data_IF_691690702721
#
_entry.id   IF_691690702721
#
_cell.length_a   1.000
_cell.length_b   1.000
_cell.length_c   1.000
_cell.angle_alpha   90.00
_cell.angle_beta   90.00
_cell.angle_gamma   90.00
#
_symmetry.space_group_name_H-M   'P 1'
#
loop_
_entity.id
_entity.type
_entity.pdbx_description
1 polymer ?
#
# COMPACT_ATOMS: atom_id res chain seq x y z
N UNK A 1 37.14 57.09 -33.11
CA UNK A 1 37.70 55.75 -33.92
C UNK A 1 36.59 54.71 -34.03
N UNK A 2 35.62 54.89 -35.36
CA UNK A 2 34.96 53.79 -35.54
C UNK A 2 33.81 53.25 -35.34
N UNK A 3 32.48 53.76 -34.92
CA UNK A 3 31.55 53.45 -35.86
C UNK A 3 30.99 52.06 -35.89
N UNK A 4 29.79 51.78 -35.59
CA UNK A 4 28.83 50.97 -35.93
C UNK A 4 27.95 50.19 -34.95
N UNK A 5 26.57 50.26 -34.71
CA UNK A 5 25.33 50.78 -35.44
C UNK A 5 24.29 50.45 -34.68
N UNK A 6 23.34 51.65 -34.43
CA UNK A 6 21.84 52.15 -34.22
C UNK A 6 20.63 51.41 -34.46
N UNK A 7 20.03 50.85 -33.96
CA UNK A 7 18.63 50.95 -34.32
C UNK A 7 17.77 50.76 -33.42
N UNK A 8 16.76 51.67 -32.62
CA UNK A 8 15.41 52.29 -32.78
C UNK A 8 14.16 50.90 -31.80
N UNK A 9 13.20 51.33 -31.42
CA UNK A 9 12.18 51.05 -30.60
C UNK A 9 11.06 51.85 -31.90
N UNK A 10 10.35 50.46 -31.54
CA UNK A 10 8.87 51.11 -32.41
C UNK A 10 7.74 49.52 -31.51
N UNK A 11 6.88 50.17 -30.53
CA UNK A 11 5.54 49.95 -29.88
C UNK A 11 4.44 50.09 -31.31
N UNK A 12 3.91 48.58 -31.57
CA UNK A 12 1.96 48.67 -31.58
C UNK A 12 1.48 47.57 -31.35
N UNK A 13 0.31 47.88 -30.54
CA UNK A 13 -0.50 46.77 -30.11
C UNK A 13 -1.25 46.79 -31.44
N UNK A 14 -2.23 45.36 -32.35
CA UNK A 14 -3.72 45.26 -31.76
C UNK A 14 -4.23 43.83 -32.61
N UNK A 15 -5.38 43.74 -31.30
CA UNK A 15 -6.29 42.92 -31.82
C UNK A 15 -6.41 41.39 -32.14
N UNK A 16 -6.86 40.64 -31.70
CA UNK A 16 -8.25 39.33 -31.32
C UNK A 16 -9.13 39.72 -32.82
N UNK A 17 -8.39 38.91 -33.31
CA UNK A 17 -10.23 38.53 -34.64
C UNK A 17 -10.02 36.92 -34.75
N UNK A 18 -11.61 36.41 -34.57
CA UNK A 18 -11.27 34.96 -34.34
C UNK A 18 -12.37 35.25 -36.22
N UNK A 19 -12.19 34.03 -37.00
CA UNK A 19 -12.85 33.47 -37.78
C UNK A 19 -12.46 32.36 -38.39
N UNK A 20 -13.31 31.22 -38.58
CA UNK A 20 -13.29 30.13 -39.01
C UNK A 20 -14.68 29.90 -40.11
N UNK A 21 -14.65 29.12 -41.18
CA UNK A 21 -13.72 28.28 -42.23
C UNK A 21 -13.80 28.27 -43.12
N UNK A 22 -13.65 27.39 -44.29
CA UNK A 22 -13.88 26.88 -45.37
C UNK A 22 -12.33 26.73 -46.31
N UNK A 23 -11.67 25.96 -46.76
CA UNK A 23 -11.94 25.06 -47.99
C UNK A 23 -10.68 24.00 -48.54
N UNK A 24 -10.74 22.89 -48.11
CA UNK A 24 -9.56 21.43 -48.74
C UNK A 24 -9.72 21.52 -50.20
N UNK A 25 -8.42 21.60 -50.47
CA UNK A 25 -8.41 20.02 -51.00
C UNK A 25 -7.04 19.04 -50.80
N UNK A 26 -7.58 17.57 -51.39
CA UNK A 26 -6.38 16.88 -51.40
C UNK A 26 -5.51 16.78 -51.93
N UNK A 27 -4.51 15.82 -52.02
CA UNK A 27 -3.94 14.23 -51.48
C UNK A 27 -2.82 14.04 -51.41
N UNK A 28 -1.74 12.84 -51.53
CA UNK A 28 -2.37 11.62 -50.74
C UNK A 28 -1.17 11.53 -49.49
N UNK A 29 -1.00 10.54 -48.17
CA UNK A 29 -1.55 9.47 -48.25
C UNK A 29 -0.49 8.71 -47.78
N UNK A 30 0.14 7.95 -46.33
CA UNK A 30 0.36 6.45 -46.07
C UNK A 30 -0.49 6.60 -44.07
N UNK A 31 -1.55 5.73 -44.60
CA UNK A 31 -2.25 5.29 -43.36
C UNK A 31 -1.18 3.95 -42.48
N UNK A 32 -1.47 4.55 -41.30
CA UNK A 32 -0.64 3.33 -40.62
C UNK A 32 -1.94 3.38 -39.75
N UNK A 33 -2.28 1.90 -39.82
CA UNK A 33 -3.38 1.49 -39.06
C UNK A 33 -3.44 2.21 -37.99
N UNK A 34 -4.81 2.41 -37.50
CA UNK A 34 -5.19 2.55 -36.72
C UNK A 34 -6.19 1.27 -35.95
N UNK A 35 -5.23 0.79 -34.90
CA UNK A 35 -5.53 -0.23 -34.21
C UNK A 35 -7.02 -0.04 -33.43
N UNK A 36 -8.24 -0.23 -34.25
CA UNK A 36 -9.39 -0.14 -33.57
C UNK A 36 -9.18 -1.27 -32.00
N UNK A 37 -8.78 -0.69 -30.92
CA UNK A 37 -9.55 -1.81 -29.98
C UNK A 37 -10.92 -1.48 -30.08
N UNK A 38 -11.49 -3.15 -30.05
CA UNK A 38 -12.95 -3.10 -29.83
C UNK A 38 -13.28 -2.56 -28.30
N UNK A 39 -14.01 -1.27 -27.63
CA UNK A 39 -14.08 -0.70 -26.68
C UNK A 39 -15.23 -2.42 -26.71
N UNK A 40 -14.78 -3.08 -25.90
CA UNK A 40 -15.94 -4.42 -25.29
C UNK A 40 -16.63 -3.38 -24.46
N UNK A 41 -17.63 -3.38 -24.73
CA UNK A 41 -19.20 -2.98 -23.53
C UNK A 41 -18.88 -3.63 -22.30
N UNK A 42 -19.20 -3.09 -21.72
CA UNK A 42 -19.07 -3.48 -20.38
C UNK A 42 -20.62 -4.66 -19.77
N UNK A 43 -19.88 -5.70 -19.06
CA UNK A 43 -20.88 -6.67 -19.01
C UNK A 43 -21.66 -6.36 -18.18
N UNK A 44 -23.36 -6.91 -18.01
CA UNK A 44 -24.50 -6.39 -17.29
C UNK A 44 -24.08 -7.15 -15.75
N UNK A 45 -24.61 -6.54 -14.95
CA UNK A 45 -24.46 -7.57 -13.74
C UNK A 45 -24.77 -8.91 -13.24
N UNK A 46 -25.37 -9.37 -14.19
CA UNK A 46 -25.70 -10.85 -14.48
C UNK A 46 -24.35 -11.49 -15.00
N UNK A 47 -24.06 -10.55 -16.54
CA UNK A 47 -23.25 -12.07 -16.91
C UNK A 47 -21.68 -12.05 -15.64
N UNK A 48 -21.49 -10.61 -15.39
CA UNK A 48 -20.52 -10.41 -14.22
C UNK A 48 -20.68 -11.19 -13.03
N UNK A 49 -21.33 -11.50 -12.39
CA UNK A 49 -21.63 -12.76 -11.87
C UNK A 49 -21.93 -14.44 -12.06
N UNK A 50 -21.87 -14.41 -13.25
CA UNK A 50 -21.52 -16.02 -14.14
C UNK A 50 -20.12 -15.96 -13.97
N UNK A 51 -19.58 -14.62 -14.22
CA UNK A 51 -17.85 -14.67 -14.51
C UNK A 51 -17.34 -14.67 -13.42
N UNK A 52 -17.37 -14.11 -12.02
CA UNK A 52 -16.77 -14.01 -10.65
C UNK A 52 -17.01 -15.53 -10.63
N UNK A 53 -18.16 -16.23 -10.41
CA UNK A 53 -18.27 -17.58 -10.11
C UNK A 53 -17.92 -18.86 -11.06
N UNK A 54 -17.28 -18.38 -12.05
CA UNK A 54 -16.41 -19.33 -12.87
C UNK A 54 -15.30 -19.14 -12.65
N UNK A 55 -14.69 -17.78 -11.97
CA UNK A 55 -13.51 -17.24 -11.72
C UNK A 55 -13.56 -17.86 -10.28
N UNK A 56 -14.07 -18.52 -9.57
CA UNK A 56 -14.27 -19.22 -8.12
C UNK A 56 -14.08 -20.25 -8.33
N UNK A 57 -15.34 -21.18 -9.18
CA UNK A 57 -14.64 -22.54 -9.62
C UNK A 57 -13.18 -22.66 -9.86
N UNK A 58 -12.67 -21.82 -10.59
CA UNK A 58 -10.92 -22.46 -11.44
C UNK A 58 -10.03 -22.46 -9.93
N UNK A 59 -10.51 -21.11 -8.60
CA UNK A 59 -9.91 -21.43 -7.47
C UNK A 59 -9.98 -22.44 -6.77
N UNK A 60 -11.33 -23.23 -6.39
CA UNK A 60 -11.67 -24.35 -5.46
C UNK A 60 -11.11 -25.53 -6.73
N UNK A 61 -11.03 -25.71 -7.70
CA UNK A 61 -10.57 -26.55 -8.55
C UNK A 61 -9.08 -26.42 -8.32
N UNK A 62 -8.12 -25.88 -7.87
CA UNK A 62 -7.00 -25.71 -7.61
C UNK A 62 -6.33 -25.44 -8.70
N UNK A 63 -6.65 -24.42 -9.93
CA UNK A 63 -6.40 -24.45 -11.46
C UNK A 63 -4.49 -24.02 -10.81
N UNK A 64 -3.80 -24.31 -11.91
CA UNK A 64 -2.54 -23.51 -11.87
C UNK A 64 -2.71 -21.89 -12.07
N UNK A 65 -1.30 -21.35 -11.90
CA UNK A 65 -1.49 -20.09 -11.88
C UNK A 65 -1.38 -19.10 -13.50
N UNK A 66 -0.80 -19.94 -14.46
CA UNK A 66 -1.08 -20.02 -15.96
C UNK A 66 -2.72 -19.83 -16.25
N UNK A 67 -3.67 -20.86 -15.80
CA UNK A 67 -4.59 -20.63 -15.78
C UNK A 67 -5.49 -19.54 -15.36
N UNK A 68 -5.70 -18.92 -13.89
CA UNK A 68 -5.57 -18.23 -13.07
C UNK A 68 -5.26 -16.67 -13.85
N UNK A 69 -4.31 -16.42 -14.31
CA UNK A 69 -3.93 -15.31 -15.26
C UNK A 69 -4.20 -15.04 -16.23
N UNK A 70 -4.10 -16.07 -16.70
CA UNK A 70 -4.92 -15.93 -18.10
C UNK A 70 -6.64 -15.76 -18.35
N UNK A 71 -7.16 -16.17 -17.25
CA UNK A 71 -8.80 -15.84 -16.70
C UNK A 71 -8.91 -14.75 -16.31
N UNK A 72 -8.05 -13.83 -15.78
CA UNK A 72 -8.13 -12.40 -15.14
C UNK A 72 -7.53 -11.51 -16.35
N UNK A 73 -6.39 -12.01 -16.78
CA UNK A 73 -6.46 -10.77 -18.59
C UNK A 73 -7.41 -10.71 -19.48
N UNK A 74 -8.58 -12.47 -19.88
CA UNK A 74 -9.23 -11.94 -20.41
C UNK A 74 -10.50 -11.46 -20.28
N UNK A 75 -10.73 -10.96 -18.64
CA UNK A 75 -12.05 -11.04 -18.27
C UNK A 75 -12.14 -9.54 -17.71
N UNK A 76 -11.15 -8.91 -16.48
CA UNK A 76 -10.82 -7.97 -16.05
C UNK A 76 -11.65 -6.61 -16.26
N UNK A 77 -10.96 -6.65 -17.74
CA UNK A 77 -11.23 -5.20 -18.20
C UNK A 77 -12.78 -4.80 -18.29
N UNK A 78 -13.48 -6.20 -18.42
CA UNK A 78 -15.19 -6.26 -18.84
C UNK A 78 -15.74 -5.81 -17.99
N UNK A 79 -15.48 -6.12 -15.99
CA UNK A 79 -15.98 -5.90 -14.88
C UNK A 79 -16.07 -4.45 -14.96
N UNK A 80 -17.08 -4.29 -14.24
CA UNK A 80 -17.17 -2.91 -12.77
C UNK A 80 -15.83 -3.27 -11.70
N UNK A 81 -15.69 -1.96 -10.90
CA UNK A 81 -14.23 -1.83 -10.16
C UNK A 81 -15.01 -2.57 -8.55
N UNK A 82 -16.18 -3.20 -8.56
CA UNK A 82 -16.81 -3.68 -7.15
C UNK A 82 -15.86 -5.36 -7.78
N UNK A 83 -16.21 -5.35 -8.53
CA UNK A 83 -16.00 -7.41 -9.05
C UNK A 83 -14.62 -7.25 -9.49
N UNK A 84 -13.93 -6.54 -9.75
CA UNK A 84 -12.09 -6.53 -10.31
C UNK A 84 -12.06 -5.97 -8.85
N UNK A 85 -12.07 -5.72 -8.04
CA UNK A 85 -11.66 -5.57 -7.02
C UNK A 85 -11.53 -7.25 -5.99
N UNK A 86 -12.84 -7.79 -5.60
CA UNK A 86 -13.38 -9.41 -5.68
C UNK A 86 -12.36 -10.10 -6.14
N UNK A 87 -12.30 -9.95 -7.53
CA UNK A 87 -11.18 -10.87 -8.32
C UNK A 87 -9.49 -10.97 -8.61
N UNK A 88 -9.08 -9.42 -8.11
CA UNK A 88 -7.80 -9.36 -7.75
C UNK A 88 -7.52 -9.29 -6.24
N UNK A 89 -7.94 -9.73 -5.45
CA UNK A 89 -8.02 -9.88 -3.55
C UNK A 89 -7.93 -11.56 -3.78
N UNK A 90 -9.08 -12.36 -4.87
CA UNK A 90 -8.84 -13.38 -4.07
C UNK A 90 -7.94 -13.95 -5.35
N UNK A 91 -7.47 -13.45 -5.82
CA UNK A 91 -6.14 -13.97 -6.60
C UNK A 91 -4.74 -13.71 -5.72
N UNK A 92 -4.94 -12.74 -4.95
CA UNK A 92 -3.83 -12.44 -4.38
C UNK A 92 -3.81 -13.46 -3.18
N UNK A 93 -5.10 -13.80 -1.90
CA UNK A 93 -5.29 -14.61 -1.35
C UNK A 93 -4.54 -16.03 -1.96
N UNK A 94 -5.25 -16.42 -3.33
CA UNK A 94 -5.25 -18.07 -3.58
C UNK A 94 -3.33 -18.07 -3.79
N UNK A 95 -2.85 -16.77 -4.17
CA UNK A 95 -1.25 -17.20 -4.63
C UNK A 95 -0.35 -16.64 -3.19
N UNK A 96 -0.58 -16.65 -2.11
CA UNK A 96 -0.32 -16.48 -0.72
C UNK A 96 -0.55 -17.84 -0.52
N UNK A 97 -1.66 -18.31 -0.31
CA UNK A 97 -1.91 -19.49 0.10
C UNK A 97 -1.16 -20.74 -1.02
N UNK A 98 -0.83 -20.73 -2.19
CA UNK A 98 -0.36 -21.72 -2.75
C UNK A 98 1.46 -21.69 -2.28
N UNK A 99 1.26 -20.87 -1.01
CA UNK A 99 3.01 -20.30 -0.57
C UNK A 99 3.73 -19.56 -1.69
N UNK A 100 3.75 -19.23 -2.82
CA UNK A 100 4.35 -18.85 -4.07
C UNK A 100 5.32 -17.43 -3.42
N UNK A 101 4.98 -17.01 -2.04
CA UNK A 101 5.94 -15.67 -1.18
C UNK A 101 5.16 -14.23 -1.72
N UNK A 102 5.32 -13.65 -0.95
CA UNK A 102 4.73 -12.33 -1.00
C UNK A 102 5.05 -11.42 -2.33
N UNK A 103 6.91 -11.09 -2.40
CA UNK A 103 7.11 -10.77 -3.54
C UNK A 103 6.50 -11.32 -5.13
N UNK A 104 6.82 -12.66 -5.06
CA UNK A 104 5.66 -12.68 -6.63
C UNK A 104 4.24 -12.72 -6.58
N UNK A 105 3.10 -13.17 -5.53
CA UNK A 105 1.94 -12.52 -5.10
C UNK A 105 2.16 -11.17 -5.45
N UNK A 106 2.85 -10.20 -5.20
CA UNK A 106 2.70 -8.25 -5.53
C UNK A 106 2.51 -8.48 -7.09
N UNK A 107 3.77 -9.33 -7.04
CA UNK A 107 3.88 -8.95 -9.07
C UNK A 107 3.30 -9.26 -9.56
N UNK A 108 2.55 -10.66 -9.31
CA UNK A 108 1.32 -11.14 -10.26
C UNK A 108 0.33 -10.33 -10.36
N UNK A 109 -0.54 -9.91 -8.60
CA UNK A 109 -1.20 -9.63 -8.65
C UNK A 109 -1.73 -8.05 -9.21
N UNK A 110 -0.29 -7.44 -8.95
CA UNK A 110 -0.80 -5.52 -9.28
C UNK A 110 -0.60 -5.36 -10.50
N UNK A 111 0.02 -6.11 -11.48
CA UNK A 111 -0.68 -5.97 -13.03
C UNK A 111 -1.99 -5.65 -13.20
N UNK A 112 -2.62 -6.09 -12.42
CA UNK A 112 -4.26 -5.82 -12.70
C UNK A 112 -4.48 -4.29 -11.74
N UNK A 113 -4.04 -3.78 -11.17
CA UNK A 113 -3.76 -2.37 -10.00
C UNK A 113 -5.07 -1.39 -10.92
N UNK A 114 -4.63 -1.36 -11.99
CA UNK A 114 -5.38 -0.06 -12.87
C UNK A 114 -7.02 -0.38 -12.72
N UNK A 115 -7.24 -1.42 -12.51
CA UNK A 115 -8.85 -2.18 -12.93
C UNK A 115 -9.37 -1.61 -11.21
N UNK A 116 -8.36 -1.37 -10.24
CA UNK A 116 -8.91 -1.11 -8.69
C UNK A 116 -9.50 -0.46 -8.48
N UNK A 117 -10.39 -0.13 -7.25
CA UNK A 117 -10.68 0.77 -6.31
C UNK A 117 -9.76 1.77 -5.68
N UNK A 118 -9.94 3.00 -5.11
CA UNK A 118 -8.88 3.50 -4.56
C UNK A 118 -8.72 2.48 -3.26
N UNK A 119 -9.05 1.58 -2.30
CA UNK A 119 -9.19 1.14 -1.53
C UNK A 119 -8.56 0.13 -1.79
N UNK A 120 -8.55 -0.77 -2.75
CA UNK A 120 -7.39 -1.93 -3.42
C UNK A 120 -5.99 -1.15 -3.06
N UNK A 121 -5.89 0.07 -3.90
CA UNK A 121 -4.94 0.51 -4.36
C UNK A 121 -3.74 0.86 -3.31
N UNK A 122 -4.84 1.19 -2.27
CA UNK A 122 -3.86 1.88 -1.14
C UNK A 122 -3.48 0.51 -0.44
N UNK A 123 -3.99 -0.55 -0.35
CA UNK A 123 -4.16 -1.84 0.33
C UNK A 123 -2.51 -2.66 -0.65
N UNK A 124 -2.53 -2.46 -2.13
CA UNK A 124 -1.26 -2.76 -2.69
C UNK A 124 0.02 -1.94 -2.46
N UNK A 125 -0.63 -0.59 -1.98
CA UNK A 125 0.85 0.08 -1.41
C UNK A 125 1.22 -0.44 0.12
N UNK A 126 0.19 -1.11 0.71
CA UNK A 126 1.04 -1.72 2.09
C UNK A 126 1.60 -2.68 1.47
N UNK A 127 1.10 -3.90 0.64
CA UNK A 127 1.43 -5.24 0.49
C UNK A 127 2.95 -4.88 -0.47
N UNK A 128 3.44 -4.27 -0.93
CA UNK A 128 4.26 -3.70 -1.68
C UNK A 128 5.73 -3.41 -0.93
N UNK A 129 5.32 -3.09 0.26
CA UNK A 129 6.36 -2.84 1.33
C UNK A 129 6.79 -3.51 1.43
N UNK A 130 5.87 -4.89 1.73
CA UNK A 130 6.11 -5.72 2.36
C UNK A 130 6.57 -6.78 1.47
N UNK A 131 6.54 -6.97 0.47
CA UNK A 131 6.74 -7.81 -0.81
C UNK A 131 8.06 -7.17 -1.23
N UNK A 132 8.77 -6.22 -1.22
CA UNK A 132 10.10 -5.34 -1.45
C UNK A 132 11.01 -5.98 -0.66
N UNK A 133 10.66 -6.25 0.96
CA UNK A 133 11.36 -5.71 1.80
C UNK A 133 10.82 -6.49 3.21
N UNK A 134 10.30 -7.81 3.30
CA UNK A 134 10.11 -8.72 3.90
C UNK A 134 10.27 -8.26 5.49
N UNK A 135 9.59 -8.03 6.68
CA UNK A 135 10.41 -7.52 7.65
C UNK A 135 10.69 -8.40 8.48
N UNK A 136 10.20 -9.49 8.75
CA UNK A 136 10.58 -10.67 9.59
C UNK A 136 10.78 -11.87 8.74
N UNK A 137 11.54 -12.97 9.24
CA UNK A 137 11.97 -14.49 8.72
C UNK A 137 11.12 -15.02 9.74
N UNK A 138 10.43 -14.90 10.82
CA UNK A 138 10.08 -15.80 11.85
C UNK A 138 11.18 -15.61 12.76
N UNK A 139 12.39 -15.30 13.00
CA UNK A 139 13.53 -15.28 13.38
C UNK A 139 14.09 -14.00 14.05
N UNK A 140 13.91 -13.42 12.88
CA UNK A 140 14.79 -12.09 13.38
C UNK A 140 14.05 -11.12 12.23
N UNK A 141 13.93 -9.80 12.53
CA UNK A 141 13.64 -8.59 11.94
C UNK A 141 14.67 -8.47 10.96
N UNK A 142 14.63 -8.13 10.17
CA UNK A 142 14.94 -7.58 8.65
C UNK A 142 15.44 -6.15 8.33
N UNK A 143 13.90 -5.81 9.13
CA UNK A 143 14.24 -3.90 8.92
C UNK A 143 14.67 -3.11 9.76
N UNK A 144 14.45 -2.43 10.44
CA UNK A 144 14.75 -1.07 11.36
C UNK A 144 13.44 -0.40 12.13
N UNK A 145 13.55 -0.79 13.41
CA UNK A 145 12.06 -0.13 14.17
C UNK A 145 11.44 1.37 13.31
N UNK A 146 12.41 2.00 13.07
CA UNK A 146 11.91 3.52 12.44
C UNK A 146 11.14 2.91 11.11
N UNK A 147 11.52 2.13 10.11
CA UNK A 147 10.54 1.88 9.15
C UNK A 147 9.43 1.04 9.65
N UNK A 148 9.39 0.13 10.20
CA UNK A 148 8.47 -0.39 10.81
C UNK A 148 7.13 -0.01 11.36
N UNK A 149 7.51 1.34 12.31
CA UNK A 149 6.82 1.96 12.85
C UNK A 149 5.99 2.86 11.35
N UNK A 150 7.10 3.48 10.61
CA UNK A 150 6.64 4.14 9.20
C UNK A 150 5.24 3.57 8.26
N UNK A 151 5.50 2.10 8.06
CA UNK A 151 4.22 1.15 7.86
C UNK A 151 3.74 0.72 8.98
N UNK A 152 3.09 0.79 10.24
CA UNK A 152 2.19 0.99 11.14
C UNK A 152 1.63 1.97 10.56
N UNK A 153 2.52 3.79 10.35
CA UNK A 153 1.40 4.63 10.13
C UNK A 153 0.60 4.24 8.85
N UNK A 154 1.76 4.15 8.11
CA UNK A 154 0.90 3.76 6.27
C UNK A 154 -0.50 3.29 6.48
N UNK A 155 -0.45 2.12 7.43
CA UNK A 155 -1.53 0.87 7.64
C UNK A 155 -2.53 1.43 8.28
N UNK A 156 -1.85 2.46 9.26
CA UNK A 156 -3.45 3.09 10.33
C UNK A 156 -3.82 4.35 9.10
N UNK A 157 -3.36 4.84 8.26
CA UNK A 157 -4.21 5.59 7.35
C UNK A 157 -4.97 5.10 6.44
N UNK A 158 -4.43 3.82 5.86
CA UNK A 158 -5.56 2.93 5.28
C UNK A 158 -6.94 2.57 5.93
N UNK A 159 -6.56 1.99 7.10
CA UNK A 159 -7.68 1.73 7.99
C UNK A 159 -8.71 2.88 8.19
N UNK A 160 -8.25 4.40 8.60
CA UNK A 160 -9.18 5.16 8.96
C UNK A 160 -9.90 5.77 7.51
N UNK A 161 -9.00 5.46 6.21
CA UNK A 161 -9.66 5.92 4.71
C UNK A 161 -10.97 4.99 4.51
N UNK A 162 -10.57 3.87 4.80
CA UNK A 162 -11.48 2.80 4.51
C UNK A 162 -12.36 1.97 5.65
N UNK A 163 -12.62 2.54 6.83
CA UNK A 163 -13.54 1.90 8.11
C UNK A 163 -13.93 0.94 8.23
N UNK A 164 -14.37 0.71 6.87
CA UNK A 164 -15.87 -0.86 6.39
C UNK A 164 -15.21 -1.21 5.26
N UNK A 165 -13.80 -1.08 4.85
CA UNK A 165 -13.60 -1.23 3.63
C UNK A 165 -13.48 -3.19 3.56
N UNK A 166 -13.25 -3.99 2.34
CA UNK A 166 -13.57 -5.26 1.76
C UNK A 166 -11.89 -5.51 2.67
N UNK A 167 -10.78 -4.75 2.30
CA UNK A 167 -9.42 -5.01 2.41
C UNK A 167 -9.24 -4.55 4.30
N UNK A 168 -10.13 -4.08 5.05
CA UNK A 168 -9.84 -3.50 6.45
C UNK A 168 -9.30 -4.48 7.34
N UNK A 169 -9.68 -5.80 7.30
CA UNK A 169 -9.28 -7.04 8.36
C UNK A 169 -7.55 -7.43 7.81
N UNK A 170 -7.19 -7.10 6.44
CA UNK A 170 -5.78 -7.75 6.03
C UNK A 170 -5.13 -6.46 6.00
N UNK A 171 -5.48 -4.66 5.89
CA UNK A 171 -4.87 -4.21 6.47
C UNK A 171 -4.66 -3.83 8.48
N UNK A 172 -5.68 -4.47 8.84
CA UNK A 172 -5.51 -4.31 10.24
C UNK A 172 -4.59 -5.65 11.10
N UNK A 173 -4.33 -6.83 10.41
CA UNK A 173 -3.53 -7.82 10.61
C UNK A 173 -2.58 -7.08 10.20
N UNK A 174 -2.05 -6.37 9.25
CA UNK A 174 -0.89 -5.89 8.71
C UNK A 174 -0.17 -4.73 10.27
N UNK A 175 -1.11 -3.69 10.46
CA UNK A 175 -1.15 -2.61 11.57
C UNK A 175 -0.45 -3.73 12.58
N UNK A 176 -1.35 -4.58 13.06
CA UNK A 176 -0.94 -4.77 14.60
C UNK A 176 0.58 -6.09 14.00
N UNK A 177 0.64 -6.56 13.36
CA UNK A 177 2.25 -6.99 13.03
C UNK A 177 3.35 -5.93 13.00
N UNK A 178 2.93 -4.97 12.57
CA UNK A 178 4.17 -3.97 12.58
C UNK A 178 4.42 -3.27 13.93
N UNK A 179 3.19 -2.82 14.74
CA UNK A 179 3.59 -2.62 15.73
C UNK A 179 3.81 -3.40 17.32
N UNK A 180 3.35 -4.28 16.99
CA UNK A 180 4.13 -6.15 17.57
C UNK A 180 5.31 -5.93 17.45
N UNK A 181 5.99 -5.77 16.24
CA UNK A 181 7.47 -6.28 15.46
C UNK A 181 8.42 -4.93 16.00
N UNK A 182 7.65 -4.09 16.48
CA UNK A 182 8.45 -2.77 16.44
C UNK A 182 8.59 -2.40 18.08
N UNK A 183 7.99 -2.81 18.90
CA UNK A 183 7.66 -3.33 20.40
C UNK A 183 8.21 -4.56 21.04
N UNK A 184 8.44 -5.67 20.49
CA UNK A 184 8.86 -6.80 20.96
C UNK A 184 9.85 -7.55 19.95
N UNK A 185 9.65 -6.67 18.89
CA UNK A 185 10.69 -7.60 17.52
C UNK A 185 10.01 -8.94 17.11
N UNK A 186 11.06 -9.78 16.99
CA UNK A 186 10.32 -11.19 16.22
C UNK A 186 9.88 -12.00 17.82
N UNK A 187 9.30 -12.01 18.92
CA UNK A 187 9.69 -12.43 19.56
C UNK A 187 9.99 -11.85 20.68
N UNK A 188 11.49 -11.55 20.60
CA UNK A 188 12.16 -10.81 21.57
C UNK A 188 13.08 -9.78 21.32
N UNK A 189 12.10 -8.95 22.55
CA UNK A 189 12.46 -7.58 22.94
C UNK A 189 13.70 -7.49 23.12
N UNK A 190 14.69 -8.34 23.87
CA UNK A 190 16.33 -8.05 24.05
C UNK A 190 17.14 -7.82 22.68
N UNK A 191 16.45 -7.67 21.15
CA UNK A 191 16.74 -6.88 20.08
C UNK A 191 17.18 -5.43 19.94
N UNK A 192 16.04 -4.98 21.16
CA UNK A 192 16.01 -3.43 21.35
C UNK A 192 17.27 -2.93 22.68
N UNK A 193 17.48 -3.88 23.42
CA UNK A 193 18.45 -3.99 24.36
C UNK A 193 19.98 -3.48 24.45
N UNK A 194 20.49 -2.27 25.12
CA UNK A 194 22.21 -2.37 25.18
C UNK A 194 22.47 -3.63 25.48
N UNK A 195 23.94 -4.04 24.91
CA UNK A 195 24.87 -4.97 25.34
C UNK A 195 24.58 -5.31 26.85
N UNK A 196 24.43 -6.55 26.50
CA UNK A 196 25.02 -7.40 28.22
C UNK A 196 23.50 -6.95 28.96
N UNK A 197 22.66 -5.80 28.77
CA UNK A 197 21.56 -5.45 29.63
C UNK A 197 20.12 -5.61 29.36
N UNK A 198 19.31 -5.65 29.94
CA UNK A 198 17.61 -5.08 29.25
C UNK A 198 17.25 -3.90 29.73
N UNK A 199 18.26 -3.15 29.44
CA UNK A 199 17.58 -2.32 29.73
C UNK A 199 17.74 -1.51 28.07
N UNK A 200 16.54 -0.49 27.44
CA UNK A 200 16.44 -0.39 26.32
C UNK A 200 17.27 0.61 25.56
N UNK A 201 17.76 0.24 24.31
CA UNK A 201 19.00 1.15 23.97
C UNK A 201 18.43 2.96 23.63
N UNK A 202 19.13 3.67 23.80
CA UNK A 202 18.84 5.27 23.71
C UNK A 202 17.91 5.50 22.00
N UNK A 203 19.16 4.72 21.38
CA UNK A 203 18.43 4.99 19.38
C UNK A 203 16.83 4.09 19.48
N UNK A 204 16.41 3.56 19.98
CA UNK A 204 15.34 2.96 19.85
C UNK A 204 14.46 4.40 20.38
N UNK A 205 14.67 4.36 21.71
CA UNK A 205 13.30 5.40 22.69
C UNK A 205 13.17 6.96 21.68
N UNK A 206 15.21 7.21 21.07
CA UNK A 206 14.94 8.43 20.31
C UNK A 206 13.66 8.35 19.02
N UNK A 207 13.63 7.34 18.41
CA UNK A 207 13.01 6.41 17.24
C UNK A 207 11.57 6.79 17.69
N UNK A 208 11.04 5.99 18.84
CA UNK A 208 9.74 6.05 19.50
C UNK A 208 9.63 7.48 19.49
N UNK A 209 10.41 8.03 20.42
CA UNK A 209 9.34 9.56 20.49
C UNK A 209 9.43 10.65 19.55
N UNK A 210 10.58 10.51 18.70
CA UNK A 210 10.10 10.84 17.05
C UNK A 210 8.76 10.53 16.14
N UNK A 211 8.26 9.62 16.61
CA UNK A 211 7.37 9.16 16.29
C UNK A 211 6.21 9.67 16.84
N UNK A 212 6.38 9.67 18.43
CA UNK A 212 4.91 10.14 19.12
C UNK A 212 5.16 11.59 19.08
N UNK A 213 6.33 12.17 18.76
CA UNK A 213 6.33 14.15 18.33
C UNK A 213 5.68 14.56 16.99
N UNK A 214 6.06 13.76 16.30
CA UNK A 214 5.62 13.92 15.30
C UNK A 214 4.25 13.66 14.67
N UNK A 215 4.01 12.13 14.66
CA UNK A 215 2.65 11.75 14.34
C UNK A 215 1.63 11.54 15.43
N UNK A 216 1.91 13.14 16.33
CA UNK A 216 1.00 13.07 17.40
C UNK A 216 -0.69 12.69 17.64
N UNK A 217 -1.83 12.11 17.90
CA UNK A 217 -3.07 11.47 17.41
C UNK A 217 -3.29 10.76 16.80
N UNK A 218 -2.39 10.20 16.08
CA UNK A 218 -2.36 8.38 15.52
C UNK A 218 -2.28 7.45 16.66
N UNK A 219 -2.91 6.69 16.15
CA UNK A 219 -3.27 5.64 17.03
C UNK A 219 -2.09 4.78 17.36
N UNK A 220 -0.74 5.04 16.16
CA UNK A 220 0.29 4.69 16.80
C UNK A 220 1.33 5.51 17.39
N UNK A 221 1.39 6.38 17.50
CA UNK A 221 1.57 7.84 18.93
C UNK A 221 1.02 7.14 20.12
N UNK A 222 0.01 7.21 19.98
CA UNK A 222 -0.71 6.89 21.45
C UNK A 222 -0.11 5.67 22.22
N UNK A 223 -0.02 4.33 20.90
CA UNK A 223 -0.09 3.10 21.58
C UNK A 223 1.70 3.18 22.02
N UNK A 224 2.68 3.94 21.73
CA UNK A 224 3.70 4.21 21.75
C UNK A 224 4.50 4.90 23.00
N UNK A 225 3.20 6.16 23.08
CA UNK A 225 3.22 7.05 24.17
C UNK A 225 2.95 5.92 25.80
N UNK A 226 2.24 5.56 25.13
CA UNK A 226 1.59 4.45 26.53
C UNK A 226 2.85 3.46 26.92
N UNK A 227 3.38 2.61 25.64
CA UNK A 227 4.62 2.24 26.30
C UNK A 227 5.62 2.11 26.50
N UNK A 228 5.79 3.66 26.20
CA UNK A 228 7.31 4.80 26.28
C UNK A 228 7.26 4.92 28.04
N UNK A 229 5.43 5.27 28.46
CA UNK A 229 5.09 5.80 29.76
C UNK A 229 5.44 4.84 30.48
N UNK A 230 5.05 3.24 30.42
CA UNK A 230 5.55 2.05 31.05
C UNK A 230 6.81 1.80 31.29
N UNK A 231 7.62 1.84 30.34
CA UNK A 231 8.76 1.79 30.09
C UNK A 231 9.72 2.54 30.71
N UNK A 232 9.37 3.46 31.46
CA UNK A 232 9.68 4.77 31.96
C UNK A 232 9.58 4.32 33.45
N UNK A 233 8.23 3.79 34.00
CA UNK A 233 8.38 3.30 35.29
C UNK A 233 9.46 2.26 35.70
N UNK A 234 9.64 1.61 34.44
CA UNK A 234 10.64 0.83 35.18
C UNK A 234 11.99 1.12 34.93
N UNK A 235 12.53 2.05 34.53
CA UNK A 235 14.01 2.97 34.24
C UNK A 235 14.44 2.80 33.38
N UNK A 236 13.33 2.33 32.15
CA UNK A 236 14.03 1.42 30.59
C UNK A 236 14.11 0.28 31.03
N UNK A 237 14.38 -0.83 32.18
CA UNK A 237 14.52 -2.18 31.83
C UNK A 237 12.86 -2.88 31.19
N UNK A 238 13.51 -3.76 29.97
CA UNK A 238 12.18 -4.40 29.28
C UNK A 238 11.82 -5.68 29.55
N UNK A 239 12.63 -5.89 31.38
CA UNK A 239 12.16 -7.05 32.24
C UNK A 239 11.13 -6.19 33.28
N UNK A 240 11.12 -5.04 33.53
CA UNK A 240 9.83 -4.25 34.40
C UNK A 240 8.96 -5.13 34.65
N UNK A 241 8.15 -4.84 35.45
CA UNK A 241 6.56 -4.96 35.77
C UNK A 241 5.70 -4.65 34.80
N UNK A 242 6.00 -3.35 34.65
CA UNK A 242 4.95 -2.37 34.11
C UNK A 242 5.56 -2.83 32.37
N UNK A 243 6.67 -2.67 31.85
CA UNK A 243 6.80 -3.16 30.74
C UNK A 243 6.38 -4.50 30.31
N UNK A 244 6.62 -5.57 31.32
CA UNK A 244 5.93 -6.99 31.01
C UNK A 244 4.21 -7.44 31.06
N UNK A 245 3.92 -6.40 31.72
CA UNK A 245 2.58 -6.13 31.44
C UNK A 245 2.25 -5.41 30.17
N UNK A 246 2.74 -4.47 29.70
CA UNK A 246 2.28 -3.93 28.59
C UNK A 246 2.26 -5.27 27.16
N UNK A 247 3.66 -5.93 27.37
CA UNK A 247 3.43 -6.91 26.36
C UNK A 247 2.66 -7.70 26.45
N UNK A 248 2.11 -8.39 27.62
CA UNK A 248 1.16 -9.51 28.15
C UNK A 248 -0.44 -9.04 27.53
N UNK A 249 -0.35 -7.34 26.98
CA UNK A 249 -1.88 -6.95 26.73
C UNK A 249 -1.50 -6.41 25.34
N UNK A 250 -0.72 -6.33 24.98
CA UNK A 250 -0.04 -5.49 23.33
C UNK A 250 -1.38 -5.61 22.39
N UNK A 251 -1.56 -7.05 22.74
CA UNK A 251 -3.31 -7.15 21.35
C UNK A 251 -4.19 -6.29 21.45
N UNK A 252 -4.32 -5.93 23.18
CA UNK A 252 -5.94 -5.54 23.54
C UNK A 252 -5.49 -4.14 23.34
N UNK A 253 -4.20 -3.81 24.08
CA UNK A 253 -3.71 -2.14 23.90
C UNK A 253 -4.04 -2.02 22.09
N UNK A 254 -3.01 -2.53 21.38
CA UNK A 254 -3.81 -2.00 20.24
C UNK A 254 -5.08 -2.18 19.54
N UNK A 255 -6.22 -3.15 19.98
CA UNK A 255 -7.57 -3.15 19.30
C UNK A 255 -8.50 -2.33 20.23
N UNK A 256 -7.85 -1.54 21.59
CA UNK A 256 -8.71 -0.61 22.29
C UNK A 256 -7.96 0.35 21.56
N UNK A 257 -6.95 1.10 20.85
CA UNK A 257 -6.54 2.08 20.22
C UNK A 257 -6.63 2.19 19.00
N UNK A 258 -7.21 1.21 18.38
CA UNK A 258 -7.25 1.31 16.61
C UNK A 258 -8.47 1.39 16.42
N UNK A 259 -9.87 1.75 17.81
CA UNK A 259 -11.15 1.74 16.93
C UNK A 259 -11.82 3.75 16.78
#
# INVERSE_FOLDING_TARGET
MNIKTLFYIVVMALLVGCSKPQDKPAYPGKVVDEHSGEVEEPLTLKEQSVLLKEFYDLLIENADEDTIVKFVDEHIGSLDTENADDMILEMEDYLLKKSFGFEHTYDTASKYIDHASDEVKSYFELLKAESQNVYTDGDNLNIGVEELLNRALNAEKHLKDYPTGKTNKKAYEMYENYIYGAILGSGNQYIYANESSSIIKDEVLKVYNEIIDKDNGTYTAKILTQYVDELSKDNGDLNGQNTLYFYENIHEIIHLNSK
#
